data_IF_562830357980
#
_entry.id   IF_562830357980
#
_cell.length_a   1.000
_cell.length_b   1.000
_cell.length_c   1.000
_cell.angle_alpha   90.00
_cell.angle_beta   90.00
_cell.angle_gamma   90.00
#
_symmetry.space_group_name_H-M   'P 1'
#
loop_
_entity.id
_entity.type
_entity.pdbx_description
1 polymer ?
#
# COMPACT_ATOMS: atom_id res chain seq x y z
N UNK A 1 -21.70 -49.41 5.24
CA UNK A 1 -22.41 -48.05 5.07
C UNK A 1 -22.32 -48.04 3.65
N UNK A 2 -23.33 -47.99 3.53
CA UNK A 2 -23.94 -47.70 2.13
C UNK A 2 -24.34 -46.20 1.78
N UNK A 3 -24.04 -45.37 0.65
CA UNK A 3 -24.80 -43.96 0.53
C UNK A 3 -25.83 -43.79 1.11
N UNK A 4 -26.74 -44.35 0.97
CA UNK A 4 -28.26 -44.57 1.37
C UNK A 4 -28.28 -44.50 2.22
N UNK A 5 -27.32 -45.64 2.95
CA UNK A 5 -27.34 -45.50 4.77
C UNK A 5 -26.62 -44.20 5.43
N UNK A 6 -25.27 -43.88 4.95
CA UNK A 6 -25.10 -42.11 5.32
C UNK A 6 -26.09 -41.22 5.36
N UNK A 7 -26.53 -40.88 3.86
CA UNK A 7 -27.56 -40.18 3.94
C UNK A 7 -28.54 -40.08 5.02
N UNK A 8 -29.18 -41.16 5.06
CA UNK A 8 -30.16 -41.35 6.63
C UNK A 8 -29.97 -41.12 7.34
N UNK A 9 -28.78 -40.76 8.15
CA UNK A 9 -28.14 -40.69 9.31
C UNK A 9 -27.46 -39.40 8.84
N UNK A 10 -27.37 -38.81 8.07
CA UNK A 10 -27.29 -37.61 7.73
C UNK A 10 -28.72 -36.49 8.34
N UNK A 11 -29.69 -37.01 7.46
CA UNK A 11 -31.09 -36.58 7.39
C UNK A 11 -31.53 -36.45 9.12
N UNK A 12 -31.02 -37.63 9.88
CA UNK A 12 -31.78 -37.82 11.32
C UNK A 12 -30.68 -37.27 12.17
N UNK A 13 -29.01 -36.61 11.79
CA UNK A 13 -28.36 -35.75 12.78
C UNK A 13 -29.09 -34.07 11.83
N UNK A 14 -29.58 -33.76 11.08
CA UNK A 14 -29.92 -32.57 10.89
C UNK A 14 -31.66 -32.26 11.06
N UNK A 15 -32.54 -32.98 11.66
CA UNK A 15 -33.39 -33.48 12.01
C UNK A 15 -33.12 -32.96 13.54
N UNK A 16 -32.59 -33.54 14.34
CA UNK A 16 -31.44 -33.58 16.15
C UNK A 16 -30.67 -32.55 16.08
N UNK A 17 -30.98 -31.95 15.54
CA UNK A 17 -29.57 -30.14 15.24
C UNK A 17 -30.47 -29.26 15.49
N UNK A 18 -30.92 -28.46 16.38
CA UNK A 18 -31.66 -27.93 16.45
C UNK A 18 -31.40 -26.43 15.23
N UNK A 19 -32.23 -26.44 14.11
CA UNK A 19 -31.83 -25.54 12.91
C UNK A 19 -31.47 -24.26 13.86
N UNK A 20 -30.00 -23.64 13.71
CA UNK A 20 -29.29 -22.62 14.35
C UNK A 20 -30.21 -21.40 13.70
N UNK A 21 -31.11 -20.63 14.28
CA UNK A 21 -31.69 -19.35 14.08
C UNK A 21 -30.65 -18.53 13.41
N UNK A 22 -30.77 -18.37 11.78
CA UNK A 22 -29.51 -17.67 10.63
C UNK A 22 -29.38 -16.43 12.00
N UNK A 23 -28.14 -16.04 11.80
CA UNK A 23 -27.78 -14.48 12.65
C UNK A 23 -28.50 -13.06 11.87
N UNK A 24 -29.10 -12.21 12.26
CA UNK A 24 -29.70 -11.25 11.88
C UNK A 24 -28.73 -11.00 10.90
N UNK A 25 -29.50 -10.39 9.48
CA UNK A 25 -28.73 -10.00 8.41
C UNK A 25 -27.15 -8.71 8.89
N UNK A 26 -26.44 -8.87 8.81
CA UNK A 26 -25.11 -8.57 8.61
C UNK A 26 -24.70 -8.60 10.11
N UNK A 27 -25.13 -9.48 10.59
CA UNK A 27 -24.64 -9.94 12.21
C UNK A 27 -23.74 -11.28 12.24
N UNK A 28 -23.38 -12.03 11.07
CA UNK A 28 -23.00 -12.80 10.81
C UNK A 28 -21.70 -13.18 11.84
N UNK A 29 -21.54 -14.00 12.98
CA UNK A 29 -20.19 -14.53 13.82
C UNK A 29 -19.50 -14.53 13.08
N UNK A 30 -17.95 -13.86 13.35
CA UNK A 30 -16.59 -13.85 13.02
C UNK A 30 -16.07 -12.42 12.69
N UNK A 31 -14.97 -12.39 12.48
CA UNK A 31 -14.09 -11.52 12.32
C UNK A 31 -13.87 -10.88 10.77
N UNK A 32 -14.42 -9.38 10.10
CA UNK A 32 -13.92 -8.98 9.07
C UNK A 32 -13.11 -8.35 9.25
N UNK A 33 -11.63 -8.91 9.11
CA UNK A 33 -10.40 -7.49 9.54
C UNK A 33 -10.78 -6.40 8.11
N UNK A 34 -10.96 -6.86 7.33
CA UNK A 34 -10.90 -5.53 6.26
C UNK A 34 -12.14 -4.29 6.64
N UNK A 35 -13.27 -4.77 7.53
CA UNK A 35 -13.52 -3.55 8.14
C UNK A 35 -13.28 -3.22 9.62
N UNK A 36 -12.92 -3.91 10.28
CA UNK A 36 -11.94 -4.09 11.33
C UNK A 36 -13.45 -3.94 12.21
N UNK A 37 -13.66 -5.35 12.02
CA UNK A 37 -14.92 -5.33 12.72
C UNK A 37 -15.09 -7.07 13.26
N UNK A 38 -15.89 -7.13 14.63
CA UNK A 38 -15.84 -8.27 15.29
C UNK A 38 -17.06 -8.56 15.72
N UNK A 39 -17.57 -9.84 15.25
CA UNK A 39 -19.09 -10.18 15.54
C UNK A 39 -18.86 -11.56 16.14
N UNK A 40 -19.57 -11.75 17.82
CA UNK A 40 -19.89 -12.60 18.70
C UNK A 40 -21.37 -12.67 18.65
N UNK A 41 -21.66 -14.60 18.38
CA UNK A 41 -22.99 -14.97 18.78
C UNK A 41 -22.65 -15.16 20.40
N UNK A 42 -23.40 -14.82 21.38
CA UNK A 42 -22.93 -15.42 22.69
C UNK A 42 -24.26 -15.85 23.77
N UNK A 43 -23.43 -16.90 24.31
CA UNK A 43 -24.95 -16.52 25.54
C UNK A 43 -24.44 -15.78 26.76
N UNK A 44 -23.42 -15.04 26.80
CA UNK A 44 -23.08 -14.17 27.80
C UNK A 44 -22.61 -12.38 27.23
N UNK A 45 -22.94 -11.84 28.66
CA UNK A 45 -22.38 -10.17 27.98
C UNK A 45 -21.21 -10.27 27.29
N UNK A 46 -20.65 -9.01 26.92
CA UNK A 46 -19.73 -8.42 26.24
C UNK A 46 -18.50 -8.47 27.13
N UNK A 47 -17.61 -9.72 27.38
CA UNK A 47 -16.46 -9.55 28.11
C UNK A 47 -15.65 -8.23 28.52
N UNK A 48 -14.83 -7.83 29.66
CA UNK A 48 -13.96 -7.01 30.23
C UNK A 48 -13.05 -7.45 29.82
N UNK A 49 -12.12 -8.20 29.37
CA UNK A 49 -11.26 -8.95 28.71
C UNK A 49 -11.53 -9.52 27.25
N UNK A 50 -11.42 -8.59 26.11
CA UNK A 50 -11.17 -9.39 24.52
C UNK A 50 -9.96 -10.42 24.13
N UNK A 51 -8.87 -10.41 24.88
CA UNK A 51 -8.12 -11.66 24.40
C UNK A 51 -8.36 -12.55 24.22
N UNK A 52 -9.51 -13.21 24.93
CA UNK A 52 -10.12 -14.67 25.00
C UNK A 52 -10.93 -14.52 23.49
N UNK A 53 -11.73 -13.56 23.38
CA UNK A 53 -12.52 -13.64 22.19
C UNK A 53 -11.98 -13.20 20.83
N UNK A 54 -10.81 -12.72 20.65
CA UNK A 54 -9.84 -12.52 19.79
C UNK A 54 -9.33 -13.88 19.16
N UNK A 55 -8.81 -14.56 20.78
CA UNK A 55 -8.19 -15.75 19.73
C UNK A 55 -9.43 -17.03 19.74
N UNK A 56 -10.53 -17.06 19.86
CA UNK A 56 -11.31 -17.69 19.38
C UNK A 56 -11.78 -17.22 18.48
N UNK A 57 -11.75 -16.34 18.09
CA UNK A 57 -12.06 -15.99 16.44
C UNK A 57 -11.09 -16.10 15.24
N UNK A 58 -9.77 -16.69 15.79
CA UNK A 58 -8.50 -16.89 15.24
C UNK A 58 -7.80 -16.27 14.73
N UNK A 59 -8.07 -15.28 15.57
CA UNK A 59 -6.85 -13.57 15.71
C UNK A 59 -5.82 -13.72 16.71
N UNK A 60 -4.50 -13.55 16.70
CA UNK A 60 -3.31 -12.78 17.59
C UNK A 60 -3.99 -11.89 18.48
N UNK A 61 -4.32 -12.16 19.66
CA UNK A 61 -4.71 -11.39 20.57
C UNK A 61 -3.40 -10.12 20.73
N UNK A 62 -1.94 -10.49 20.51
CA UNK A 62 -0.46 -9.74 20.80
C UNK A 62 -0.93 -8.57 19.29
N UNK A 63 -1.51 -9.04 18.20
CA UNK A 63 -1.39 -8.24 16.54
C UNK A 63 -2.83 -7.59 16.87
N UNK A 64 -3.61 -8.00 17.75
CA UNK A 64 -5.10 -7.44 17.26
C UNK A 64 -5.76 -7.13 18.95
N UNK A 65 -6.10 -5.76 19.20
CA UNK A 65 -7.38 -5.41 20.12
C UNK A 65 -8.11 -4.98 19.58
N UNK A 66 -9.29 -4.45 20.59
CA UNK A 66 -10.49 -3.98 20.33
C UNK A 66 -10.28 -2.57 20.59
N UNK A 67 -10.95 -2.06 19.72
CA UNK A 67 -10.45 -0.62 19.68
C UNK A 67 -11.33 0.61 20.74
N UNK A 68 -11.06 0.35 21.88
CA UNK A 68 -12.09 0.92 23.28
C UNK A 68 -13.17 2.68 22.76
N UNK A 69 -12.31 3.26 21.98
CA UNK A 69 -13.02 4.74 21.77
C UNK A 69 -13.89 4.29 20.90
N UNK A 70 -14.53 3.25 20.09
CA UNK A 70 -15.33 2.56 19.97
C UNK A 70 -16.27 2.26 20.56
N UNK A 71 -17.96 2.21 20.55
CA UNK A 71 -18.97 1.62 21.34
C UNK A 71 -19.17 0.11 20.83
N UNK A 72 -18.88 -0.63 22.29
CA UNK A 72 -19.31 -1.79 21.20
C UNK A 72 -21.35 -2.22 21.31
N UNK A 73 -21.42 -2.40 20.38
CA UNK A 73 -22.86 -2.72 19.99
C UNK A 73 -23.24 -4.08 20.60
N UNK A 74 -24.08 -3.81 21.26
CA UNK A 74 -24.61 -4.85 22.15
C UNK A 74 -26.55 -5.18 21.35
N UNK A 75 -26.96 -6.97 21.26
CA UNK A 75 -28.60 -6.88 20.59
C UNK A 75 -28.88 -8.00 22.18
N UNK A 76 -30.23 -8.46 22.63
CA UNK A 76 -30.02 -9.03 23.07
C UNK A 76 -31.39 -9.66 22.40
N UNK A 77 -31.86 -11.30 23.08
CA UNK A 77 -33.09 -11.84 23.13
C UNK A 77 -33.31 -12.75 23.86
N UNK A 78 -34.63 -12.77 24.30
CA UNK A 78 -34.71 -14.03 25.07
C UNK A 78 -34.62 -15.44 24.47
N UNK A 79 -33.96 -16.56 25.00
CA UNK A 79 -33.91 -17.77 24.48
C UNK A 79 -35.30 -18.57 25.13
N UNK A 80 -35.92 -19.47 24.35
CA UNK A 80 -37.14 -20.53 24.86
C UNK A 80 -36.46 -21.06 26.21
N UNK A 81 -36.32 -20.92 26.92
CA UNK A 81 -36.47 -21.35 28.81
C UNK A 81 -35.59 -19.83 29.53
N UNK A 82 -35.94 -18.87 29.06
CA UNK A 82 -35.83 -17.66 29.87
C UNK A 82 -34.48 -17.22 29.83
N UNK A 83 -33.43 -17.95 29.42
CA UNK A 83 -31.97 -17.52 29.00
C UNK A 83 -32.16 -16.23 28.12
N UNK A 84 -31.75 -15.43 28.37
CA UNK A 84 -30.78 -14.04 27.78
C UNK A 84 -29.84 -14.32 26.76
N UNK A 85 -30.18 -14.13 25.67
CA UNK A 85 -28.75 -14.56 24.44
C UNK A 85 -28.32 -12.60 24.30
N UNK A 86 -26.94 -12.84 23.86
CA UNK A 86 -26.51 -10.99 23.21
C UNK A 86 -25.47 -11.72 22.00
N UNK A 87 -25.61 -10.88 21.19
CA UNK A 87 -24.87 -10.33 19.73
C UNK A 87 -24.12 -9.38 20.39
N UNK A 88 -22.99 -9.24 19.64
CA UNK A 88 -22.34 -7.89 20.01
C UNK A 88 -21.24 -7.80 19.34
N UNK A 89 -21.32 -6.53 18.75
CA UNK A 89 -19.59 -5.96 17.51
C UNK A 89 -18.73 -5.39 18.50
N UNK A 90 -18.02 -5.50 18.56
CA UNK A 90 -16.84 -4.59 18.74
C UNK A 90 -16.15 -4.25 17.29
N UNK A 91 -15.34 -2.82 17.38
CA UNK A 91 -14.32 -2.43 16.44
C UNK A 91 -13.14 -3.08 17.17
N UNK A 92 -12.43 -3.72 16.06
CA UNK A 92 -11.14 -3.91 16.23
C UNK A 92 -10.00 -3.43 15.44
N UNK A 93 -8.82 -3.33 15.88
CA UNK A 93 -7.89 -2.75 15.24
C UNK A 93 -6.70 -3.64 15.85
N UNK A 94 -5.19 -3.09 14.83
CA UNK A 94 -4.15 -3.75 14.59
C UNK A 94 -3.18 -3.23 16.04
N UNK A 95 -3.08 -4.26 16.86
CA UNK A 95 -1.91 -3.52 18.15
C UNK A 95 -0.67 -2.63 17.47
N UNK A 96 -0.37 -3.00 16.59
CA UNK A 96 1.10 -3.40 16.07
C UNK A 96 1.29 -2.50 14.79
N UNK A 97 -0.06 -1.73 14.46
CA UNK A 97 0.46 -0.47 13.09
C UNK A 97 1.73 0.68 13.41
N UNK A 98 1.77 0.83 14.70
CA UNK A 98 2.95 1.81 14.80
C UNK A 98 4.31 0.72 15.33
N UNK A 99 4.06 0.09 16.08
CA UNK A 99 5.89 -0.58 16.13
C UNK A 99 6.34 -0.83 14.79
N UNK A 100 5.80 -1.96 13.82
CA UNK A 100 6.33 -1.98 12.73
C UNK A 100 6.49 -1.03 11.95
N UNK A 101 6.29 0.32 11.87
CA UNK A 101 6.44 1.55 11.41
C UNK A 101 7.71 1.79 12.26
N UNK A 102 7.63 1.97 13.47
CA UNK A 102 8.54 2.68 14.17
C UNK A 102 10.16 1.60 14.02
N UNK A 103 9.87 0.50 14.18
CA UNK A 103 10.97 -0.22 13.90
C UNK A 103 11.83 -0.04 12.96
N UNK A 104 11.12 0.18 11.50
CA UNK A 104 11.01 0.08 10.05
C UNK A 104 12.25 1.76 9.86
N UNK A 105 11.36 2.76 10.61
CA UNK A 105 12.09 3.79 10.55
C UNK A 105 13.48 4.07 11.24
N UNK A 106 13.41 2.95 12.49
CA UNK A 106 14.11 3.27 12.98
C UNK A 106 15.39 2.96 12.79
N UNK A 107 15.56 1.57 11.94
CA UNK A 107 16.34 0.70 10.85
C UNK A 107 16.46 1.82 9.36
N UNK A 108 15.85 2.27 9.36
CA UNK A 108 15.73 3.46 8.18
C UNK A 108 16.75 4.59 8.96
N UNK A 109 16.29 5.26 10.02
CA UNK A 109 17.44 5.81 10.85
C UNK A 109 18.33 5.74 11.16
N UNK A 110 18.26 4.30 11.25
CA UNK A 110 20.03 3.99 11.66
C UNK A 110 20.90 3.69 10.48
N UNK A 111 20.24 3.29 9.24
CA UNK A 111 20.81 3.62 7.67
C UNK A 111 21.65 4.83 7.32
N UNK A 112 20.58 5.80 7.24
CA UNK A 112 21.21 7.15 7.23
C UNK A 112 21.86 7.83 8.01
N UNK A 113 21.66 7.26 9.56
CA UNK A 113 23.53 8.17 10.50
C UNK A 113 24.20 7.42 10.40
N UNK A 114 24.51 5.77 9.90
CA UNK A 114 25.93 4.94 9.33
C UNK A 114 26.03 5.79 7.86
N UNK A 115 25.34 6.46 7.18
CA UNK A 115 26.02 7.22 5.66
C UNK A 115 26.81 8.12 6.25
N UNK A 116 28.02 8.09 6.64
CA UNK A 116 28.85 9.20 7.10
C UNK A 116 28.68 10.75 6.68
N UNK A 117 28.08 11.48 7.49
CA UNK A 117 28.14 13.05 7.29
C UNK A 117 28.55 13.64 5.86
N UNK A 118 27.82 13.11 4.73
CA UNK A 118 28.05 14.21 3.44
C UNK A 118 28.88 15.31 4.11
N UNK A 119 29.64 15.90 3.88
CA UNK A 119 30.07 17.04 3.68
C UNK A 119 29.47 18.01 3.35
N UNK A 120 28.74 19.00 3.65
CA UNK A 120 27.92 19.86 3.50
C UNK A 120 29.07 21.07 3.12
N UNK A 121 29.25 20.79 1.76
CA UNK A 121 30.46 21.58 1.66
C UNK A 121 29.52 23.05 1.98
N UNK A 122 29.74 23.87 2.39
CA UNK A 122 29.31 25.44 2.74
C UNK A 122 28.15 25.68 1.46
N UNK A 123 27.32 26.04 1.55
CA UNK A 123 26.47 26.69 0.36
C UNK A 123 27.08 27.20 -0.77
N UNK A 124 27.18 26.42 -1.62
CA UNK A 124 27.85 27.42 -2.67
C UNK A 124 26.34 28.11 -3.60
N UNK A 125 26.71 29.05 -3.81
CA UNK A 125 25.87 30.08 -4.23
C UNK A 125 25.64 29.77 -5.55
N UNK A 126 24.25 28.97 -5.65
CA UNK A 126 23.99 28.39 -6.97
C UNK A 126 23.35 29.48 -7.92
N UNK A 127 23.75 29.68 -9.21
CA UNK A 127 23.18 30.92 -9.90
C UNK A 127 21.96 30.74 -10.68
N UNK A 128 22.04 29.02 -11.18
CA UNK A 128 21.15 29.10 -12.01
C UNK A 128 20.97 26.92 -11.83
N UNK A 129 19.80 26.88 -11.28
CA UNK A 129 19.31 25.27 -11.30
C UNK A 129 18.46 25.08 -12.92
N UNK A 130 18.52 23.91 -12.95
CA UNK A 130 17.50 23.20 -14.10
C UNK A 130 16.71 22.18 -13.53
N UNK A 131 15.33 22.63 -13.68
CA UNK A 131 14.31 21.61 -13.17
C UNK A 131 13.75 20.71 -14.04
N UNK A 132 14.03 18.93 -14.28
CA UNK A 132 13.73 18.21 -14.79
C UNK A 132 12.37 18.19 -14.66
N UNK A 133 11.07 17.50 -14.75
CA UNK A 133 9.89 16.98 -14.62
C UNK A 133 9.92 15.92 -15.32
N UNK A 134 9.20 14.85 -14.44
CA UNK A 134 9.11 13.44 -14.86
C UNK A 134 7.65 13.03 -14.00
N UNK A 135 6.95 12.84 -15.14
CA UNK A 135 5.25 12.60 -15.18
C UNK A 135 5.00 11.97 -15.86
N UNK A 136 3.73 10.97 -15.35
CA UNK A 136 2.74 10.10 -16.41
C UNK A 136 3.94 9.22 -17.28
N UNK A 137 4.59 8.25 -16.62
CA UNK A 137 5.34 7.10 -17.05
C UNK A 137 4.48 6.36 -17.64
N UNK A 138 3.30 6.27 -16.80
CA UNK A 138 2.67 4.89 -16.42
C UNK A 138 3.25 3.35 -16.90
N UNK A 139 4.00 3.04 -16.37
CA UNK A 139 4.85 2.13 -16.66
C UNK A 139 4.04 0.54 -16.72
N UNK A 140 3.86 -0.18 -17.62
CA UNK A 140 3.24 -1.17 -18.11
C UNK A 140 2.16 -0.61 -18.73
N UNK A 141 1.53 0.03 -19.27
CA UNK A 141 0.52 0.60 -20.19
C UNK A 141 0.81 0.20 -21.82
N UNK A 142 -0.24 -0.43 -22.38
CA UNK A 142 -0.18 -1.46 -23.62
C UNK A 142 0.17 -0.33 -24.57
N UNK A 143 -0.78 0.51 -24.42
CA UNK A 143 -1.69 1.64 -25.56
C UNK A 143 0.22 2.32 -25.99
N UNK A 144 -0.41 3.10 -26.59
CA UNK A 144 0.79 4.30 -27.40
C UNK A 144 2.32 3.89 -27.61
N UNK A 145 2.14 2.24 -27.68
CA UNK A 145 3.78 1.47 -28.57
C UNK A 145 4.00 1.24 -27.41
N UNK A 146 3.67 1.12 -25.74
CA UNK A 146 3.49 0.08 -24.71
C UNK A 146 5.10 0.61 -24.28
N UNK A 147 5.75 -0.54 -23.32
CA UNK A 147 6.62 -0.11 -22.57
C UNK A 147 8.03 -0.60 -23.65
N UNK A 148 8.00 -0.67 -24.61
CA UNK A 148 9.14 -0.62 -25.70
C UNK A 148 9.05 1.40 -25.92
N UNK A 149 8.40 1.66 -26.04
CA UNK A 149 8.14 3.05 -26.59
C UNK A 149 8.63 4.46 -25.17
N UNK A 150 8.21 3.52 -24.04
CA UNK A 150 8.09 3.87 -22.99
C UNK A 150 9.49 4.37 -22.60
N UNK A 151 10.51 2.83 -22.60
CA UNK A 151 11.82 2.74 -22.50
C UNK A 151 12.86 3.56 -23.42
N UNK A 152 12.45 3.49 -25.08
CA UNK A 152 12.77 4.70 -26.24
C UNK A 152 12.97 6.01 -25.25
N UNK A 153 11.66 6.49 -25.08
CA UNK A 153 11.76 7.70 -24.75
C UNK A 153 12.38 8.34 -23.58
N UNK A 154 12.83 7.42 -22.81
CA UNK A 154 13.58 7.38 -21.40
C UNK A 154 15.03 7.18 -21.48
N UNK A 155 15.37 6.45 -22.68
CA UNK A 155 16.78 6.29 -23.09
C UNK A 155 17.08 7.75 -23.96
N UNK A 156 15.94 8.43 -24.95
CA UNK A 156 16.05 9.50 -25.24
C UNK A 156 16.54 11.04 -24.23
N UNK A 157 15.84 10.77 -23.39
CA UNK A 157 15.46 11.79 -21.89
C UNK A 157 17.35 11.71 -21.30
N UNK A 158 17.57 10.26 -21.47
CA UNK A 158 18.94 10.20 -20.37
C UNK A 158 19.76 11.09 -21.00
N UNK A 159 20.20 10.93 -22.02
CA UNK A 159 20.81 11.72 -23.31
C UNK A 159 20.62 12.80 -23.73
N UNK A 160 19.29 13.66 -23.89
CA UNK A 160 18.63 15.01 -23.75
C UNK A 160 19.32 16.15 -22.81
N UNK A 161 19.46 15.49 -21.84
CA UNK A 161 19.37 16.08 -20.33
C UNK A 161 20.93 16.25 -20.42
N UNK A 162 22.22 15.70 -20.49
CA UNK A 162 23.68 16.40 -20.52
C UNK A 162 23.59 17.03 -21.65
N UNK A 163 23.19 16.81 -23.13
CA UNK A 163 23.23 17.82 -23.81
C UNK A 163 22.78 19.20 -23.83
N UNK A 164 21.72 19.04 -22.92
CA UNK A 164 21.10 20.38 -22.67
C UNK A 164 22.14 21.45 -21.72
N UNK A 165 22.34 20.54 -20.70
CA UNK A 165 23.30 20.93 -20.17
C UNK A 165 24.43 21.89 -20.47
N UNK A 166 25.15 21.23 -21.37
CA UNK A 166 26.54 21.44 -22.06
C UNK A 166 26.55 22.29 -23.43
N UNK A 167 24.63 22.41 -23.73
CA UNK A 167 24.37 23.36 -24.79
C UNK A 167 24.25 24.91 -23.92
N UNK A 168 24.02 25.09 -22.63
CA UNK A 168 23.35 25.76 -21.48
C UNK A 168 25.25 26.34 -21.11
N UNK A 169 25.53 25.55 -21.19
CA UNK A 169 27.28 25.89 -20.85
C UNK A 169 27.62 26.65 -21.78
N UNK A 170 27.96 25.82 -22.76
CA UNK A 170 28.67 26.56 -24.97
C UNK A 170 27.61 28.45 -24.60
N UNK A 171 26.46 28.17 -24.00
CA UNK A 171 25.95 29.62 -24.30
C UNK A 171 26.09 30.65 -23.17
N UNK A 172 27.08 30.24 -22.22
CA UNK A 172 27.15 31.16 -21.05
C UNK A 172 26.43 31.35 -19.83
N UNK A 173 25.85 30.36 -20.07
CA UNK A 173 24.56 30.02 -19.14
C UNK A 173 24.85 28.51 -18.49
N UNK A 174 26.02 28.37 -17.44
CA UNK A 174 25.86 27.12 -16.55
C UNK A 174 25.13 26.57 -15.49
N UNK A 175 25.13 25.39 -15.78
CA UNK A 175 23.50 24.88 -14.61
C UNK A 175 24.94 24.72 -13.32
N UNK A 176 24.34 24.94 -11.85
CA UNK A 176 24.98 24.53 -11.20
C UNK A 176 24.52 23.57 -10.20
N UNK A 177 23.33 23.66 -10.41
CA UNK A 177 22.54 22.17 -9.46
C UNK A 177 21.19 22.10 -10.64
N UNK A 178 21.10 20.32 -10.44
CA UNK A 178 19.78 19.91 -10.66
C UNK A 178 19.01 19.58 -10.24
N UNK A 179 17.58 20.29 -10.85
CA UNK A 179 16.34 19.79 -9.31
C UNK A 179 15.52 18.44 -10.42
N UNK A 180 14.91 17.44 -9.63
CA UNK A 180 14.37 16.13 -10.69
C UNK A 180 13.50 16.21 -9.53
N UNK A 181 12.30 16.23 -10.22
CA UNK A 181 10.66 16.49 -9.93
C UNK A 181 10.05 15.27 -10.21
N UNK A 182 10.00 13.65 -9.62
CA UNK A 182 8.58 12.93 -10.07
C UNK A 182 7.18 13.67 -9.69
N UNK A 183 6.60 13.69 -10.58
CA UNK A 183 5.39 14.48 -10.57
C UNK A 183 4.02 13.90 -10.70
N UNK A 184 4.11 12.60 -10.11
CA UNK A 184 3.57 11.18 -9.95
C UNK A 184 3.13 10.58 -11.48
N UNK A 185 2.37 9.09 -11.31
CA UNK A 185 2.06 8.60 -12.08
C UNK A 185 2.99 7.64 -12.99
N UNK A 186 3.96 7.29 -12.00
CA UNK A 186 5.04 6.23 -12.59
C UNK A 186 4.50 4.91 -12.94
N UNK A 187 3.62 4.55 -12.14
CA UNK A 187 3.20 2.93 -12.59
C UNK A 187 2.04 3.14 -13.33
N UNK A 188 1.60 2.37 -14.16
CA UNK A 188 0.14 2.51 -14.38
C UNK A 188 -0.41 1.75 -13.44
N UNK A 189 -0.24 0.74 -12.42
CA UNK A 189 -1.30 0.11 -11.60
C UNK A 189 -1.63 -0.89 -12.45
N UNK A 190 -2.60 -2.00 -11.67
CA UNK A 190 -3.06 -3.13 -11.85
C UNK A 190 -4.41 -3.61 -11.07
N UNK A 191 -5.49 -4.56 -11.45
CA UNK A 191 -6.34 -4.47 -10.73
C UNK A 191 -7.70 -4.10 -10.97
N UNK A 192 -7.91 -3.20 -12.01
CA UNK A 192 -8.90 -2.62 -12.53
C UNK A 192 -9.31 -1.44 -11.42
N UNK A 193 -8.29 -0.66 -10.63
CA UNK A 193 -8.64 0.12 -9.46
C UNK A 193 -8.77 1.44 -10.26
N UNK A 194 -8.58 1.45 -11.18
CA UNK A 194 -9.02 2.87 -11.75
C UNK A 194 -10.07 2.65 -12.91
N UNK A 195 -9.87 2.03 -13.58
CA UNK A 195 -11.11 1.63 -14.96
C UNK A 195 -11.34 0.44 -14.85
N UNK A 196 -12.28 -0.07 -15.57
CA UNK A 196 -12.88 -1.36 -15.71
C UNK A 196 -12.05 -2.17 -16.33
N UNK A 197 -11.49 -2.09 -16.89
CA UNK A 197 -10.22 -2.85 -18.30
C UNK A 197 -8.88 -2.75 -17.82
N UNK A 198 -8.75 -1.97 -17.24
CA UNK A 198 -7.24 -1.49 -16.69
C UNK A 198 -6.27 -3.27 -16.71
N UNK A 199 -6.95 -4.22 -16.26
CA UNK A 199 -6.16 -5.88 -16.19
C UNK A 199 -6.10 -6.03 -18.22
N UNK A 200 -6.87 -5.57 -18.72
CA UNK A 200 -6.18 -5.92 -20.08
C UNK A 200 -5.58 -4.67 -20.96
N UNK A 201 -5.29 -3.77 -20.60
CA UNK A 201 -4.72 -2.64 -20.49
C UNK A 201 -3.25 -2.56 -20.48
N UNK A 202 -2.90 -3.19 -19.13
CA UNK A 202 -1.80 -3.53 -18.90
C UNK A 202 -0.95 -4.88 -19.56
N UNK A 203 1.05 -4.61 -19.99
CA UNK A 203 1.26 -5.16 -19.95
C UNK A 203 2.53 -6.24 -19.19
N UNK A 204 2.77 -5.48 -17.59
CA UNK A 204 3.54 -5.64 -17.16
C UNK A 204 2.33 -5.64 -15.28
N UNK A 205 2.96 -6.66 -15.23
CA UNK A 205 2.34 -6.88 -13.34
C UNK A 205 2.83 -5.77 -12.66
N UNK A 206 2.33 -5.30 -11.19
CA UNK A 206 2.74 -4.18 -10.27
C UNK A 206 4.14 -4.72 -10.10
N UNK A 207 4.53 -6.05 -9.93
CA UNK A 207 6.34 -5.57 -9.30
C UNK A 207 6.79 -5.32 -10.84
N UNK A 208 6.53 -5.89 -12.20
CA UNK A 208 7.60 -5.87 -12.73
C UNK A 208 7.53 -3.97 -13.68
N UNK A 209 6.30 -3.41 -13.36
CA UNK A 209 6.17 -1.52 -13.06
C UNK A 209 6.86 -1.15 -12.23
N UNK A 210 7.44 -1.69 -10.76
CA UNK A 210 7.75 -0.88 -10.00
C UNK A 210 9.39 -1.04 -10.26
N UNK A 211 9.92 -2.21 -10.67
CA UNK A 211 10.72 -2.98 -10.73
C UNK A 211 11.47 -1.63 -12.03
N UNK A 212 10.82 -1.69 -12.86
CA UNK A 212 10.99 -1.16 -14.35
C UNK A 212 11.65 0.33 -13.88
N UNK A 213 10.57 1.24 -13.36
CA UNK A 213 10.48 2.41 -13.13
C UNK A 213 11.58 2.59 -12.44
N UNK A 214 12.06 1.75 -11.21
CA UNK A 214 13.51 1.68 -10.23
C UNK A 214 14.72 1.69 -11.15
N UNK A 215 14.87 0.89 -11.88
CA UNK A 215 15.26 0.55 -12.66
C UNK A 215 16.10 1.69 -13.77
N UNK A 216 14.83 2.54 -14.13
CA UNK A 216 14.79 3.60 -15.50
C UNK A 216 15.09 4.84 -14.57
N UNK A 217 15.01 5.07 -13.03
CA UNK A 217 15.05 6.32 -12.28
C UNK A 217 16.76 5.63 -11.94
N UNK A 218 17.09 4.94 -11.39
CA UNK A 218 18.12 4.65 -10.56
C UNK A 218 19.66 5.02 -11.85
N UNK A 219 19.06 4.33 -13.07
CA UNK A 219 19.80 5.18 -14.43
C UNK A 219 19.96 6.19 -15.00
N UNK A 220 18.88 7.22 -14.95
CA UNK A 220 18.70 8.40 -15.17
C UNK A 220 19.47 9.35 -13.84
N UNK A 221 19.04 8.96 -12.68
CA UNK A 221 19.67 9.51 -11.88
C UNK A 221 21.49 9.63 -11.66
N UNK A 222 22.14 8.36 -11.76
CA UNK A 222 23.34 8.01 -11.84
C UNK A 222 23.85 8.93 -13.03
N UNK A 223 23.15 9.09 -14.07
CA UNK A 223 24.19 9.57 -14.99
C UNK A 223 23.82 11.49 -14.98
N UNK A 224 22.93 12.13 -14.54
CA UNK A 224 22.80 13.11 -14.04
C UNK A 224 23.17 13.37 -12.82
N UNK A 225 23.89 12.71 -11.81
CA UNK A 225 24.54 13.37 -10.74
C UNK A 225 25.59 13.67 -11.29
N UNK A 226 26.30 12.89 -12.32
CA UNK A 226 27.67 13.85 -12.72
C UNK A 226 27.37 15.06 -13.14
N UNK A 227 26.53 15.53 -13.92
CA UNK A 227 26.65 16.64 -13.84
C UNK A 227 26.95 18.08 -13.69
N UNK A 228 25.86 18.17 -12.42
CA UNK A 228 27.00 19.09 -11.12
C UNK A 228 26.98 18.79 -10.08
N UNK A 229 27.67 19.89 -9.34
CA UNK A 229 28.10 19.49 -7.74
C UNK A 229 26.36 19.34 -7.54
N UNK A 230 25.77 19.79 -7.53
CA UNK A 230 24.52 19.78 -6.69
C UNK A 230 23.49 19.01 -7.31
N UNK A 231 22.41 17.93 -7.31
CA UNK A 231 21.49 17.48 -7.78
C UNK A 231 20.04 17.21 -6.45
N UNK A 232 19.25 18.07 -6.43
CA UNK A 232 17.89 17.61 -5.73
C UNK A 232 16.98 16.79 -6.18
N UNK A 233 16.55 15.92 -5.71
CA UNK A 233 15.53 14.91 -6.11
C UNK A 233 13.84 15.05 -4.85
N UNK A 234 13.16 14.83 -5.51
CA UNK A 234 11.72 14.79 -4.71
C UNK A 234 10.82 14.17 -5.36
N UNK A 235 9.86 14.18 -5.00
CA UNK A 235 8.39 13.16 -5.78
C UNK A 235 7.15 13.57 -4.82
N UNK A 236 6.04 13.81 -5.83
CA UNK A 236 4.94 13.59 -5.16
C UNK A 236 3.86 12.59 -5.64
N UNK A 237 3.18 11.82 -5.03
CA UNK A 237 2.52 10.66 -5.77
C UNK A 237 1.61 10.77 -6.55
N UNK A 238 1.01 10.20 -7.63
CA UNK A 238 -0.18 10.04 -8.81
C UNK A 238 -0.96 9.00 -8.49
N UNK A 239 -2.32 8.75 -8.48
CA UNK A 239 -3.45 8.79 -8.77
C UNK A 239 -3.31 6.57 -8.80
N UNK A 240 -2.24 6.30 -10.12
CA UNK A 240 -2.01 5.41 -10.69
C UNK A 240 -1.26 4.53 -9.84
N UNK A 241 -0.49 5.21 -8.50
CA UNK A 241 0.91 4.02 -7.77
C UNK A 241 -0.24 4.52 -6.58
N UNK A 242 -1.33 4.55 -6.14
CA UNK A 242 -2.27 4.47 -5.11
C UNK A 242 -2.88 2.59 -4.71
N UNK A 243 -3.01 2.37 -3.67
CA UNK A 243 -3.15 1.09 -3.58
C UNK A 243 -4.63 0.99 -3.32
N UNK A 244 -5.56 1.20 -4.48
CA UNK A 244 -6.94 1.10 -4.26
C UNK A 244 -7.96 -0.61 -3.98
N UNK A 245 -8.91 -0.40 -3.77
CA UNK A 245 -9.88 -1.26 -3.23
C UNK A 245 -11.37 -0.94 -3.76
N UNK A 246 -11.79 -1.45 -4.70
CA UNK A 246 -13.25 -1.19 -5.30
C UNK A 246 -13.32 0.38 -6.15
N UNK A 247 -12.21 0.51 -6.40
CA UNK A 247 -11.82 2.16 -7.00
C UNK A 247 -11.70 3.60 -5.48
N UNK A 248 -11.68 2.93 -4.15
CA UNK A 248 -11.14 3.91 -3.91
C UNK A 248 -9.67 3.29 -2.99
N UNK A 249 -9.14 4.48 -2.68
CA UNK A 249 -7.82 4.30 -1.87
C UNK A 249 -8.18 3.80 -0.48
N UNK A 250 -7.73 2.84 0.22
CA UNK A 250 -7.74 2.25 1.80
C UNK A 250 -6.71 2.46 2.45
N UNK A 251 -5.76 2.64 1.99
CA UNK A 251 -4.47 2.74 3.11
C UNK A 251 -4.24 4.23 3.01
N UNK A 252 -2.73 5.27 3.59
CA UNK A 252 -2.68 6.07 3.87
C UNK A 252 -1.93 6.71 2.48
N UNK A 253 -1.63 8.55 2.19
CA UNK A 253 -1.28 8.76 0.99
C UNK A 253 0.11 8.48 0.87
N UNK A 254 1.06 7.72 2.10
CA UNK A 254 2.20 7.57 1.57
C UNK A 254 2.51 6.19 1.23
N UNK A 255 1.45 5.37 1.24
CA UNK A 255 1.21 3.64 0.82
C UNK A 255 1.30 4.12 -0.67
N UNK A 256 2.11 4.51 -1.58
CA UNK A 256 1.70 4.65 -3.12
C UNK A 256 3.07 4.23 -3.37
N UNK A 257 3.30 3.51 -4.89
CA UNK A 257 4.03 2.80 -5.58
C UNK A 257 4.88 3.94 -6.26
N UNK A 258 4.28 5.12 -6.59
CA UNK A 258 5.39 6.27 -6.98
C UNK A 258 6.23 7.04 -5.78
N UNK A 259 5.78 7.18 -4.59
CA UNK A 259 6.63 7.27 -3.57
C UNK A 259 7.63 6.35 -3.61
N UNK A 260 7.15 4.90 -2.99
CA UNK A 260 8.01 3.94 -2.44
C UNK A 260 9.33 3.69 -3.53
N UNK A 261 8.99 3.79 -4.90
CA UNK A 261 9.79 3.80 -5.77
C UNK A 261 11.47 4.80 -6.04
N UNK A 262 10.77 5.92 -5.25
CA UNK A 262 11.94 7.24 -4.79
C UNK A 262 12.55 6.96 -3.68
N UNK A 263 11.88 6.28 -3.00
CA UNK A 263 12.50 6.22 -1.50
C UNK A 263 13.60 4.46 -1.91
N UNK A 264 13.24 3.74 -2.54
CA UNK A 264 14.02 2.36 -2.81
C UNK A 264 15.44 3.12 -3.68
N UNK A 265 15.38 4.17 -4.62
CA UNK A 265 16.01 4.50 -5.45
C UNK A 265 17.03 5.67 -4.73
N UNK A 266 16.63 6.60 -3.83
CA UNK A 266 17.58 7.27 -2.74
C UNK A 266 18.02 6.36 -1.78
N UNK A 267 17.73 4.85 -2.01
CA UNK A 267 18.62 4.32 -0.81
C UNK A 267 19.82 3.10 -1.44
N UNK A 268 19.78 3.33 -2.74
CA UNK A 268 20.91 2.54 -3.77
C UNK A 268 21.58 4.08 -4.02
N UNK A 269 21.40 5.06 -4.18
CA UNK A 269 22.50 6.08 -4.39
C UNK A 269 22.59 6.99 -3.38
#
# INVERSE_FOLDING_TARGET
MTPDEFLKVQRQIDDVVPKRRSAPKGWEPGVDTAKGTLTVEGGQQPPSDWSVVIRELGLDPAAWTVDESQPVQVRTWDAPGGNRLYYYRATVKPTSQNRAGEEIDELVRAAYRRRGKSRQNAPQRVSRGMVICLADWQAGKSDHGGVEALLDRLWALRDAVPARVKQLAKAGRPVDALYVVGMGDMVEGCGNDHYAMQDFSVALDRRQQVRLVRRMLTELLTEWSKLTPRMVVGCVPGNHGENRRGGKAYTTFEDNDDLAVFEQVQEIL
#
